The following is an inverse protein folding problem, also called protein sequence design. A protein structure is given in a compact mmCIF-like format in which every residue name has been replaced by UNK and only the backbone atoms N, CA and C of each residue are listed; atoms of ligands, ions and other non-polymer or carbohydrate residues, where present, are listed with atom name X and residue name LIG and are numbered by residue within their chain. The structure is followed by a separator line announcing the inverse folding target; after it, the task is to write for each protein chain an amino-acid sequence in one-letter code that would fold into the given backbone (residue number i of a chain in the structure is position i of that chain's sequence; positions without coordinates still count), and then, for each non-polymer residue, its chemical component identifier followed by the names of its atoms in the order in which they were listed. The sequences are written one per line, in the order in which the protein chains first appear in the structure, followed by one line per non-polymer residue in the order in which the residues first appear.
data_IF_459845603454
#
_entry.id   IF_459845603454
#
_cell.length_a   1.000
_cell.length_b   1.000
_cell.length_c   1.000
_cell.angle_alpha   90.00
_cell.angle_beta   90.00
_cell.angle_gamma   90.00
#
_symmetry.space_group_name_H-M   'P 1'
#
loop_
_entity.id
_entity.type
_entity.pdbx_description
1 polymer ?
#
# COMPACT_ATOMS: atom_id res chain seq x y z
N UNK A 1 0.75 -23.53 9.72
CA UNK A 1 1.34 -22.31 9.91
C UNK A 1 2.83 -22.00 10.76
N UNK A 2 3.94 -22.16 9.80
CA UNK A 2 5.33 -22.04 10.51
C UNK A 2 5.69 -20.82 11.43
N UNK A 3 6.18 -21.03 12.11
CA UNK A 3 6.70 -19.78 12.92
C UNK A 3 7.64 -18.59 12.97
N UNK A 4 7.85 -17.42 12.91
CA UNK A 4 8.53 -16.55 12.28
C UNK A 4 10.06 -17.02 13.10
N UNK A 5 10.15 -17.70 14.23
CA UNK A 5 11.80 -18.56 14.23
C UNK A 5 11.75 -19.85 13.27
N UNK A 6 11.29 -20.40 12.84
CA UNK A 6 11.57 -21.31 11.99
C UNK A 6 11.80 -20.68 10.82
N UNK A 7 11.29 -19.66 10.48
CA UNK A 7 11.58 -18.89 9.10
C UNK A 7 12.98 -18.22 9.07
N UNK A 8 13.37 -17.97 10.64
CA UNK A 8 14.81 -17.48 11.10
C UNK A 8 15.82 -18.53 10.86
N UNK A 9 15.37 -19.74 11.09
CA UNK A 9 16.38 -20.55 11.45
C UNK A 9 16.53 -21.21 10.02
N UNK A 10 15.84 -20.90 8.86
CA UNK A 10 15.77 -21.80 7.73
C UNK A 10 16.57 -20.61 7.06
N UNK A 11 16.47 -19.43 6.94
CA UNK A 11 17.32 -18.50 6.78
C UNK A 11 19.10 -18.54 7.08
N UNK A 12 19.25 -18.85 8.29
CA UNK A 12 20.61 -19.33 8.75
C UNK A 12 20.86 -20.64 8.26
N UNK A 13 20.73 -21.65 7.90
CA UNK A 13 20.73 -22.54 7.15
C UNK A 13 21.10 -22.52 5.84
N UNK A 14 20.13 -21.67 5.03
CA UNK A 14 20.08 -22.01 3.61
C UNK A 14 21.41 -20.43 3.36
N UNK A 15 21.91 -19.91 4.47
CA UNK A 15 23.28 -18.65 3.98
C UNK A 15 24.17 -19.27 3.13
N UNK A 16 24.58 -18.96 2.43
CA UNK A 16 25.61 -19.11 1.60
C UNK A 16 25.74 -19.99 0.74
N UNK A 17 24.45 -20.84 0.60
CA UNK A 17 23.49 -21.57 -0.76
C UNK A 17 23.25 -20.99 -1.70
N UNK A 18 23.87 -22.06 -2.81
CA UNK A 18 23.21 -21.01 -4.20
C UNK A 18 21.81 -20.71 -4.11
N UNK A 19 21.48 -19.68 -4.86
CA UNK A 19 19.88 -18.92 -4.85
C UNK A 19 18.74 -19.56 -5.10
N UNK A 20 18.64 -21.10 -5.64
CA UNK A 20 17.57 -21.65 -5.79
C UNK A 20 17.13 -22.21 -4.25
N UNK A 21 18.07 -22.33 -3.49
CA UNK A 21 17.39 -22.79 -1.97
C UNK A 21 16.53 -21.61 -1.47
N UNK A 22 16.35 -20.48 -1.83
CA UNK A 22 15.20 -19.61 -1.56
C UNK A 22 13.72 -20.26 -1.43
N UNK A 23 13.66 -20.91 -2.49
CA UNK A 23 12.42 -21.71 -2.90
C UNK A 23 11.85 -22.61 -1.61
N UNK A 24 12.72 -22.82 -0.80
CA UNK A 24 12.23 -23.73 0.78
C UNK A 24 11.61 -22.58 1.39
N UNK A 25 12.08 -21.11 1.60
CA UNK A 25 11.35 -20.13 2.28
C UNK A 25 9.85 -19.88 1.54
N UNK A 26 9.04 -20.25 1.00
CA UNK A 26 7.81 -20.19 0.25
C UNK A 26 6.89 -20.84 1.36
N UNK A 27 5.93 -19.93 2.12
CA UNK A 27 5.10 -20.81 3.26
C UNK A 27 4.75 -19.22 3.66
N UNK A 28 3.92 -19.73 4.83
CA UNK A 28 2.98 -18.83 5.85
C UNK A 28 3.40 -18.87 7.09
N UNK A 29 4.02 -17.36 7.56
CA UNK A 29 5.09 -17.31 8.91
C UNK A 29 3.99 -16.70 9.93
N UNK A 30 3.64 -16.96 10.92
CA UNK A 30 3.22 -16.23 12.28
C UNK A 30 4.32 -14.96 12.82
N UNK A 31 4.44 -14.11 12.14
CA UNK A 31 4.43 -13.03 13.50
C UNK A 31 4.15 -12.08 14.49
N UNK A 32 4.62 -11.44 15.21
CA UNK A 32 3.50 -10.80 16.09
C UNK A 32 2.46 -9.95 15.74
N UNK A 33 1.23 -10.41 15.71
CA UNK A 33 0.17 -9.63 15.25
C UNK A 33 -0.45 -10.12 13.81
N UNK A 34 1.09 -10.62 13.01
CA UNK A 34 -0.23 -10.48 11.42
C UNK A 34 1.13 -11.85 10.75
N UNK A 35 0.46 -12.25 10.23
CA UNK A 35 1.02 -13.17 8.87
C UNK A 35 2.16 -13.08 7.69
N UNK A 36 3.30 -13.02 7.75
CA UNK A 36 3.78 -13.04 6.57
C UNK A 36 3.67 -14.69 5.74
N UNK A 37 3.57 -14.28 4.25
CA UNK A 37 3.37 -15.00 3.33
C UNK A 37 4.34 -14.57 2.65
N UNK A 38 5.09 -15.57 2.09
CA UNK A 38 5.88 -15.92 0.79
C UNK A 38 5.69 -16.31 -0.38
N UNK A 39 4.86 -16.31 -1.23
CA UNK A 39 3.69 -16.00 -2.36
C UNK A 39 4.53 -16.97 -3.36
N UNK A 40 5.90 -16.53 -3.59
CA UNK A 40 6.23 -16.96 -4.92
C UNK A 40 7.77 -16.14 -4.98
N UNK A 41 8.78 -16.87 -4.19
CA UNK A 41 10.33 -16.62 -4.81
C UNK A 41 11.22 -16.59 -6.42
N UNK A 42 11.48 -15.65 -6.33
CA UNK A 42 12.15 -15.39 -8.17
C UNK A 42 13.07 -16.50 -7.88
N UNK A 43 13.40 -16.40 -9.31
CA UNK A 43 13.92 -17.45 -10.11
C UNK A 43 15.71 -17.21 -9.96
N UNK A 44 16.14 -16.03 -9.88
CA UNK A 44 17.12 -15.59 -9.56
C UNK A 44 17.38 -13.86 -8.93
N UNK A 45 18.30 -13.58 -8.42
CA UNK A 45 18.61 -12.10 -8.10
C UNK A 45 18.24 -11.05 -8.94
N UNK A 46 18.35 -11.49 -10.45
CA UNK A 46 18.21 -10.48 -11.46
C UNK A 46 16.40 -10.11 -11.82
N UNK A 47 16.29 -11.92 -11.67
CA UNK A 47 14.38 -11.48 -12.22
C UNK A 47 13.80 -10.88 -11.35
N UNK A 48 12.14 -10.56 -12.01
CA UNK A 48 10.84 -9.47 -11.16
C UNK A 48 10.94 -10.19 -9.86
N UNK A 49 11.11 -9.55 -8.85
CA UNK A 49 10.88 -9.99 -7.58
C UNK A 49 10.35 -10.42 -6.87
N UNK A 50 10.96 -11.39 -5.48
CA UNK A 50 9.54 -12.55 -4.92
C UNK A 50 8.92 -11.48 -4.59
N UNK A 51 7.39 -12.40 -4.80
CA UNK A 51 6.22 -11.88 -4.17
C UNK A 51 5.97 -12.44 -2.54
N UNK A 52 5.60 -10.99 -1.90
CA UNK A 52 5.42 -11.43 -0.43
C UNK A 52 4.02 -10.53 -0.27
N UNK A 53 3.08 -11.59 1.03
CA UNK A 53 1.66 -10.29 1.65
C UNK A 53 2.29 -10.59 2.90
N UNK A 54 1.56 -9.66 3.30
CA UNK A 54 1.31 -9.80 5.02
C UNK A 54 -0.22 -9.37 5.07
N UNK A 55 -0.81 -10.24 6.06
CA UNK A 55 -2.26 -10.43 6.35
C UNK A 55 -2.22 -9.92 7.88
N UNK A 56 -2.75 -8.91 8.33
CA UNK A 56 -3.53 -8.86 9.39
C UNK A 56 -4.97 -8.82 10.00
N UNK A 57 -5.33 -9.21 11.05
CA UNK A 57 -7.00 -10.25 11.56
C UNK A 57 -7.93 -8.72 11.77
N UNK A 58 -8.46 -8.41 11.34
CA UNK A 58 -9.56 -7.13 11.56
C UNK A 58 -9.56 -6.87 12.68
N UNK A 59 -9.73 -7.56 13.82
CA UNK A 59 -9.67 -7.10 15.16
C UNK A 59 -8.49 -6.75 15.67
N UNK A 60 -7.08 -7.21 14.78
CA UNK A 60 -5.78 -6.68 15.62
C UNK A 60 -5.67 -5.71 14.71
N UNK A 61 -5.77 -5.18 13.07
CA UNK A 61 -5.97 -4.63 12.73
C UNK A 61 -6.58 -2.90 13.40
N UNK A 62 -7.76 -2.77 13.95
CA UNK A 62 -8.36 -2.27 14.55
C UNK A 62 -9.11 -1.39 13.73
N UNK A 63 -9.36 -1.19 12.60
CA UNK A 63 -9.62 -0.30 11.70
C UNK A 63 -11.37 -0.37 12.17
N UNK A 64 -12.23 1.08 12.50
CA UNK A 64 -13.04 1.37 12.55
C UNK A 64 -14.27 1.20 11.31
N UNK A 65 -15.09 0.37 11.19
CA UNK A 65 -15.84 -0.07 10.57
C UNK A 65 -16.50 0.84 9.62
N UNK A 66 -17.07 1.70 10.28
CA UNK A 66 -17.30 3.04 9.37
C UNK A 66 -16.63 3.37 8.21
N UNK A 67 -15.14 3.31 8.60
CA UNK A 67 -14.24 3.57 7.61
C UNK A 67 -13.80 2.60 6.40
N UNK A 68 -14.80 1.45 6.05
CA UNK A 68 -14.70 0.35 5.39
C UNK A 68 -16.13 -0.05 4.93
N UNK A 69 -17.48 0.98 5.35
CA UNK A 69 -18.43 0.27 5.15
C UNK A 69 -18.83 -0.07 3.74
N UNK A 70 -18.38 0.96 2.90
CA UNK A 70 -19.17 0.87 1.92
C UNK A 70 -17.88 0.62 0.63
N UNK A 71 -18.33 1.09 -0.40
CA UNK A 71 -16.84 0.57 -1.40
C UNK A 71 -16.22 2.17 -1.56
N UNK A 72 -16.57 3.13 -1.74
CA UNK A 72 -15.65 4.25 -2.13
C UNK A 72 -14.68 4.58 -0.48
N UNK A 73 -15.30 4.49 0.50
CA UNK A 73 -14.65 4.38 2.03
C UNK A 73 -13.28 3.03 1.78
N UNK A 74 -13.66 2.14 1.57
CA UNK A 74 -12.90 0.94 1.76
C UNK A 74 -12.11 1.28 0.61
N UNK A 75 -12.01 1.61 -0.58
CA UNK A 75 -11.58 2.02 -1.50
C UNK A 75 -10.04 2.97 -0.88
N UNK A 76 -10.50 4.30 -0.72
CA UNK A 76 -9.56 4.79 -0.06
C UNK A 76 -9.17 4.91 1.13
N UNK A 77 -9.44 3.84 2.07
CA UNK A 77 -8.69 3.54 3.24
C UNK A 77 -7.79 2.83 2.27
N UNK A 78 -7.69 1.51 1.66
CA UNK A 78 -7.00 0.58 0.67
C UNK A 78 -5.31 1.03 0.39
N UNK A 79 -6.05 2.52 -0.16
CA UNK A 79 -5.41 3.22 -1.14
C UNK A 79 -4.11 4.08 0.09
N UNK A 80 -4.88 4.67 1.18
CA UNK A 80 -3.87 5.66 1.81
C UNK A 80 -3.22 4.38 3.05
N UNK A 81 -3.50 2.97 3.08
CA UNK A 81 -2.87 1.74 3.43
C UNK A 81 -1.97 1.90 2.46
N UNK A 82 -1.75 1.12 1.49
CA UNK A 82 -0.31 1.08 0.64
C UNK A 82 0.45 2.71 0.43
N UNK A 83 -0.24 3.57 0.46
CA UNK A 83 0.51 4.90 0.32
C UNK A 83 1.38 4.83 1.69
N UNK A 84 1.37 4.42 2.66
CA UNK A 84 1.70 4.78 4.32
C UNK A 84 2.59 3.69 4.66
N UNK A 85 2.61 2.41 3.50
CA UNK A 85 3.47 0.95 3.59
C UNK A 85 4.75 1.76 2.37
N UNK A 86 4.40 2.11 1.74
CA UNK A 86 4.68 2.25 0.52
C UNK A 86 6.03 3.35 1.02
N UNK A 87 5.35 4.70 1.60
CA UNK A 87 6.44 5.60 1.75
C UNK A 87 7.66 5.13 3.30
N UNK A 88 7.20 4.43 3.80
CA UNK A 88 8.27 3.55 5.08
C UNK A 88 8.93 2.79 3.98
N UNK A 89 8.65 1.73 3.05
CA UNK A 89 9.30 1.19 2.85
C UNK A 89 10.14 1.62 1.68
N UNK A 90 10.22 2.64 0.96
CA UNK A 90 10.96 3.50 0.30
C UNK A 90 12.44 4.36 1.68
N UNK A 91 12.34 4.32 2.68
CA UNK A 91 12.87 4.64 3.65
C UNK A 91 13.98 3.52 3.94
N UNK A 92 13.64 2.30 3.54
CA UNK A 92 14.67 1.52 3.65
C UNK A 92 14.90 0.09 2.52
N UNK A 93 14.19 0.75 1.39
CA UNK A 93 14.80 0.54 -0.04
C UNK A 93 15.63 0.41 -0.29
N UNK A 94 16.76 -0.57 -0.99
CA UNK A 94 18.41 -0.27 -1.30
C UNK A 94 19.48 -0.56 -0.26
N UNK A 95 18.73 -0.26 1.19
CA UNK A 95 19.87 -0.65 2.50
C UNK A 95 20.35 -1.59 2.78
N UNK A 96 19.49 -2.56 2.29
CA UNK A 96 20.18 -3.93 2.12
C UNK A 96 21.18 -4.19 0.57
N UNK A 97 21.90 -5.10 1.26
CA UNK A 97 23.38 -4.84 0.46
C UNK A 97 22.95 -5.79 -0.93
N UNK A 98 23.59 -5.91 -1.95
CA UNK A 98 23.59 -7.23 -2.82
C UNK A 98 23.96 -6.75 -4.33
N UNK A 99 23.61 -8.30 -4.67
CA UNK A 99 23.29 -7.79 -6.60
C UNK A 99 22.31 -7.90 -7.49
N UNK A 100 22.15 -7.22 -8.58
CA UNK A 100 20.60 -7.01 -9.22
C UNK A 100 19.54 -6.46 -8.06
N UNK A 101 18.64 -6.94 -8.30
CA UNK A 101 17.43 -6.04 -7.10
C UNK A 101 17.18 -6.31 -5.86
N UNK A 102 18.57 -6.60 -5.30
CA UNK A 102 19.12 -7.58 -3.67
C UNK A 102 18.21 -6.02 -2.54
N UNK A 103 17.49 -6.29 -1.84
CA UNK A 103 17.13 -5.29 -0.78
C UNK A 103 15.92 -4.20 -1.57
N UNK A 104 15.40 -4.33 -2.88
CA UNK A 104 14.18 -4.06 -2.62
C UNK A 104 13.07 -3.97 -2.07
N UNK A 105 12.40 -3.55 -1.58
CA UNK A 105 10.99 -3.20 -0.88
C UNK A 105 9.91 -2.22 -2.08
N UNK A 106 8.87 -3.05 -2.54
CA UNK A 106 8.08 -2.47 -3.36
C UNK A 106 6.47 -2.84 -3.25
N UNK A 107 5.89 -2.21 -3.20
CA UNK A 107 4.58 -2.01 -3.13
C UNK A 107 3.83 -1.41 -4.86
N UNK A 108 2.32 -1.32 -4.99
CA UNK A 108 1.69 -0.96 -5.90
C UNK A 108 2.08 0.58 -5.76
N UNK A 109 2.30 1.76 -6.81
CA UNK A 109 2.19 2.56 -6.63
C UNK A 109 1.23 3.61 -6.91
N UNK A 110 0.51 4.26 -6.02
CA UNK A 110 -0.62 4.85 -5.78
C UNK A 110 -0.35 6.39 -6.46
N UNK A 111 -0.77 6.78 -7.47
CA UNK A 111 -0.49 8.16 -8.06
C UNK A 111 -1.46 8.92 -7.37
N UNK A 112 -2.35 10.32 -8.13
CA UNK A 112 -3.29 11.11 -7.39
C UNK A 112 -4.47 10.71 -7.75
N UNK A 113 -4.88 9.47 -8.30
CA UNK A 113 -6.07 8.91 -8.21
C UNK A 113 -6.17 7.72 -7.57
N UNK A 114 -7.75 7.48 -6.60
CA UNK A 114 -7.64 6.31 -5.37
C UNK A 114 -8.63 5.51 -6.44
N UNK A 115 -8.05 4.27 -6.46
CA UNK A 115 -8.41 3.26 -7.58
C UNK A 115 -8.40 1.81 -6.74
N UNK A 116 -9.31 0.93 -6.81
CA UNK A 116 -9.18 -0.23 -6.46
C UNK A 116 -8.31 -0.99 -6.64
N UNK A 117 -7.61 -1.51 -5.80
CA UNK A 117 -5.99 -2.31 -6.62
C UNK A 117 -6.46 -3.73 -5.37
N UNK A 118 -5.65 -4.95 -6.32
CA UNK A 118 -5.12 -5.31 -5.29
C UNK A 118 -3.85 -5.74 -4.76
N UNK A 119 -2.98 -4.17 -4.69
CA UNK A 119 -2.38 -4.29 -3.48
C UNK A 119 -2.73 -4.13 -2.26
N UNK A 120 -3.95 -3.74 -1.90
CA UNK A 120 -4.13 -3.49 -0.13
C UNK A 120 -5.56 -4.23 -0.59
N UNK A 121 -5.90 -4.99 0.52
CA UNK A 121 -7.53 -5.65 0.54
C UNK A 121 -7.87 -5.58 2.12
N UNK A 122 -9.07 -5.06 1.83
CA UNK A 122 -9.39 -4.94 3.19
C UNK A 122 -11.18 -6.05 2.98
N UNK A 123 -10.67 -7.09 3.57
CA UNK A 123 -12.27 -7.85 3.90
C UNK A 123 -13.41 -6.80 4.12
N UNK A 124 -14.65 -6.90 3.48
CA UNK A 124 -15.60 -6.00 4.36
C UNK A 124 -16.41 -6.72 5.67
N UNK A 125 -16.36 -7.34 5.62
CA UNK A 125 -17.29 -8.61 6.77
C UNK A 125 -16.58 -8.36 7.90
N UNK A 126 -15.16 -9.27 7.91
CA UNK A 126 -13.56 -9.07 9.24
C UNK A 126 -13.13 -8.23 9.15
N UNK A 127 -12.68 -7.09 8.53
CA UNK A 127 -12.10 -6.33 8.34
C UNK A 127 -10.81 -6.34 8.24
N UNK A 128 -10.49 -7.48 7.80
CA UNK A 128 -9.12 -8.39 7.94
C UNK A 128 -8.37 -7.47 6.72
N UNK A 129 -6.95 -7.30 7.08
CA UNK A 129 -6.09 -6.24 5.66
C UNK A 129 -5.06 -7.21 5.14
N UNK A 130 -5.08 -7.38 3.42
CA UNK A 130 -3.94 -7.89 3.10
C UNK A 130 -3.00 -6.80 2.45
N UNK A 131 -1.90 -7.10 2.32
CA UNK A 131 -1.20 -6.17 1.74
C UNK A 131 -0.27 -7.11 0.96
N UNK A 132 -0.14 -6.77 -0.27
CA UNK A 132 0.86 -7.27 -1.54
C UNK A 132 2.31 -6.49 -1.69
N UNK A 133 3.54 -7.16 -1.20
CA UNK A 133 4.43 -6.04 -2.02
C UNK A 133 5.35 -6.79 -2.84
N UNK A 134 6.22 -6.60 -3.43
CA UNK A 134 7.27 -7.09 -3.61
C UNK A 134 8.63 -6.86 -3.44
N UNK A 135 9.40 -7.98 -2.82
CA UNK A 135 11.01 -8.36 -2.34
C UNK A 135 12.11 -8.42 -3.18
N UNK A 136 13.14 -7.85 -3.37
CA UNK A 136 13.92 -8.48 -4.23
C UNK A 136 15.19 -9.01 -3.01
N UNK A 137 15.41 -10.26 -3.05
CA UNK A 137 15.90 -11.83 -1.92
C UNK A 137 17.13 -11.45 -2.40
N UNK A 138 18.03 -10.70 -1.07
CA UNK A 138 19.57 -10.51 -1.42
C UNK A 138 20.15 -11.84 -1.69
N UNK A 139 21.54 -11.45 -2.54
CA UNK A 139 22.05 -12.54 -3.04
C UNK A 139 24.34 -11.39 -3.14
N UNK A 140 24.70 -12.35 -3.25
CA UNK A 140 26.16 -11.85 -3.60
C UNK A 140 26.29 -13.04 -5.13
N UNK A 141 26.21 -12.45 -5.74
CA UNK A 141 26.36 -13.29 -7.67
C UNK A 141 24.93 -13.72 -6.96
N UNK A 142 24.70 -14.99 -6.83
CA UNK A 142 24.52 -16.45 -7.03
C UNK A 142 24.24 -17.10 -5.90
N UNK A 143 24.66 -16.99 -4.47
CA UNK A 143 24.82 -16.71 -3.63
C UNK A 143 24.06 -16.66 -2.82
N UNK A 144 23.08 -16.61 -1.89
CA UNK A 144 22.50 -16.36 -1.02
C UNK A 144 22.78 -15.56 0.25
N UNK A 145 22.65 -14.51 0.16
CA UNK A 145 22.97 -13.48 1.24
C UNK A 145 21.34 -13.63 2.73
N UNK A 146 21.50 -14.83 3.13
CA UNK A 146 20.66 -14.50 3.99
C UNK A 146 20.29 -13.57 5.26
N UNK A 147 21.59 -13.32 5.98
CA UNK A 147 21.39 -12.03 7.04
C UNK A 147 20.78 -10.82 6.44
N UNK A 148 20.88 -10.25 4.79
CA UNK A 148 20.08 -8.98 4.50
C UNK A 148 19.03 -9.54 4.44
N UNK A 149 18.16 -10.49 4.16
CA UNK A 149 16.90 -10.75 3.64
C UNK A 149 16.20 -10.86 5.76
N UNK A 150 16.83 -11.48 6.37
CA UNK A 150 16.62 -11.32 8.14
C UNK A 150 16.28 -9.83 8.28
N UNK A 151 17.13 -9.30 7.94
CA UNK A 151 17.34 -7.31 8.27
C UNK A 151 15.70 -6.98 7.45
N UNK A 152 15.76 -7.46 6.15
CA UNK A 152 14.46 -7.42 5.32
C UNK A 152 13.00 -7.70 6.25
N UNK A 153 12.85 -9.05 6.63
CA UNK A 153 11.61 -9.31 6.75
C UNK A 153 11.48 -9.28 8.40
N UNK A 154 12.33 -9.11 8.98
CA UNK A 154 11.88 -9.16 10.76
C UNK A 154 12.72 -7.02 11.18
N UNK A 155 13.02 -6.64 10.54
CA UNK A 155 13.26 -5.28 10.87
C UNK A 155 12.56 -4.46 9.92
N UNK A 156 12.67 -4.23 8.85
CA UNK A 156 12.13 -3.20 7.73
C UNK A 156 10.60 -3.68 7.50
N UNK A 157 10.51 -4.75 7.09
CA UNK A 157 8.67 -5.42 6.78
C UNK A 157 7.87 -5.02 8.35
N UNK A 158 8.30 -5.47 9.64
CA UNK A 158 7.59 -5.12 10.94
C UNK A 158 7.21 -3.31 10.91
N UNK A 159 8.45 -2.67 10.72
CA UNK A 159 7.82 -1.25 10.91
C UNK A 159 7.55 -0.88 9.97
N UNK A 160 7.02 -1.57 8.56
CA UNK A 160 6.21 -0.64 7.81
C UNK A 160 4.51 -1.35 8.16
N UNK A 161 4.66 -2.91 8.91
CA UNK A 161 3.39 -3.24 8.88
C UNK A 161 2.89 -2.69 10.36
N UNK A 162 3.79 -2.23 11.16
CA UNK A 162 3.07 -1.69 12.48
C UNK A 162 2.81 -0.22 12.41
N UNK A 163 3.42 0.66 11.23
CA UNK A 163 3.08 1.65 11.06
C UNK A 163 1.85 2.52 10.03
N UNK A 164 1.73 1.02 9.26
CA UNK A 164 0.54 1.26 8.45
C UNK A 164 -0.67 0.33 8.66
N UNK A 165 -0.90 -0.62 9.13
CA UNK A 165 -1.20 -1.76 9.36
C UNK A 165 -2.62 -1.99 10.51
N UNK A 166 -2.50 -1.04 11.22
CA UNK A 166 -2.75 -1.34 12.55
C UNK A 166 -3.64 0.44 12.54
N UNK A 167 -4.64 0.40 13.02
CA UNK A 167 -5.17 1.67 12.70
C UNK A 167 -4.81 3.13 14.48
N UNK A 168 -4.53 1.96 15.37
CA UNK A 168 -4.29 2.88 16.73
C UNK A 168 -2.50 3.58 16.72
N UNK A 169 -2.33 3.25 15.71
CA UNK A 169 -0.53 3.58 14.74
C UNK A 169 -0.77 5.00 13.88
N UNK A 170 -1.89 5.15 13.10
CA UNK A 170 -1.75 6.03 12.42
C UNK A 170 -2.82 7.67 12.83
N UNK A 171 -2.57 8.52 12.18
CA UNK A 171 -3.31 9.70 12.48
C UNK A 171 -5.22 9.80 12.34
N UNK A 172 -5.74 9.11 13.07
CA UNK A 172 -7.39 9.29 12.98
C UNK A 172 -7.81 10.04 12.11
N UNK A 173 -7.42 11.55 12.76
CA UNK A 173 -8.07 12.94 12.10
C UNK A 173 -7.86 12.83 10.19
N UNK A 174 -6.61 12.92 10.19
CA UNK A 174 -6.11 12.55 8.28
C UNK A 174 -7.04 10.86 7.89
N UNK A 175 -6.96 10.26 8.33
CA UNK A 175 -7.84 9.12 7.92
C UNK A 175 -9.48 9.70 7.74
N UNK A 176 -9.95 10.17 8.97
CA UNK A 176 -11.67 10.27 8.53
C UNK A 176 -11.39 11.27 6.93
N UNK A 177 -10.63 12.46 7.66
CA UNK A 177 -10.70 13.45 6.31
C UNK A 177 -10.49 13.07 4.91
N UNK A 178 -9.83 12.19 4.54
CA UNK A 178 -9.60 10.92 3.15
C UNK A 178 -11.00 10.47 2.97
N UNK A 179 -11.54 9.54 3.92
CA UNK A 179 -12.93 8.92 4.00
C UNK A 179 -14.08 10.12 3.37
N UNK A 180 -14.19 11.44 4.31
CA UNK A 180 -15.16 12.00 4.22
C UNK A 180 -14.69 12.54 2.48
N UNK A 181 -13.64 12.82 2.43
CA UNK A 181 -13.09 13.68 1.04
C UNK A 181 -13.87 12.36 -0.41
N UNK A 182 -13.86 11.19 -0.04
CA UNK A 182 -14.02 9.62 -0.63
C UNK A 182 -15.51 9.55 -0.71
N UNK A 183 -16.27 9.91 0.21
CA UNK A 183 -17.51 10.35 0.37
C UNK A 183 -18.17 11.24 -0.42
N UNK A 184 -18.04 12.41 -0.49
CA UNK A 184 -18.12 13.64 -1.09
C UNK A 184 -17.85 13.68 -2.44
N UNK A 185 -16.74 12.64 -3.38
CA UNK A 185 -16.62 12.65 -4.46
C UNK A 185 -17.77 11.93 -5.01
N UNK A 186 -18.05 10.79 -4.08
CA UNK A 186 -18.95 9.75 -4.66
C UNK A 186 -20.20 10.22 -4.47
N UNK A 187 -20.38 10.85 -3.79
CA UNK A 187 -21.99 11.55 -3.53
C UNK A 187 -22.16 12.83 -4.89
N UNK A 188 -21.21 13.72 -4.98
CA UNK A 188 -21.69 14.55 -6.14
C UNK A 188 -21.47 13.69 -7.16
N UNK A 189 -21.06 12.74 -7.64
CA UNK A 189 -21.37 11.90 -8.83
C UNK A 189 -22.36 11.00 -9.10
N UNK A 190 -22.98 10.72 -8.08
CA UNK A 190 -23.95 10.30 -7.72
C UNK A 190 -25.85 10.97 -8.11
N UNK A 191 -24.80 12.70 -7.62
CA UNK A 191 -26.29 13.30 -7.65
C UNK A 191 -26.09 14.03 -8.73
N UNK A 192 -25.45 14.40 -9.88
CA UNK A 192 -25.22 14.62 -11.22
C UNK A 192 -26.37 14.35 -12.21
N UNK A 193 -26.94 13.07 -12.25
CA UNK A 193 -27.59 12.56 -13.32
C UNK A 193 -29.57 13.20 -12.71
N UNK A 194 -29.48 13.35 -11.43
CA UNK A 194 -30.77 13.92 -10.73
C UNK A 194 -30.93 15.56 -10.99
N UNK A 195 -29.55 16.11 -10.73
CA UNK A 195 -29.45 17.28 -11.50
C UNK A 195 -29.75 18.09 -12.93
N UNK A 196 -29.93 16.77 -13.61
CA UNK A 196 -29.74 17.13 -15.35
C UNK A 196 -28.26 17.51 -15.60
N UNK A 197 -27.33 17.32 -15.06
CA UNK A 197 -25.58 17.40 -15.43
C UNK A 197 -24.88 16.34 -15.33
N UNK A 198 -23.98 16.17 -16.76
CA UNK A 198 -22.79 15.61 -16.58
C UNK A 198 -21.60 15.73 -16.24
N UNK A 199 -21.40 16.92 -15.42
CA UNK A 199 -20.38 17.22 -14.84
C UNK A 199 -19.96 18.33 -14.01
N UNK A 200 -19.36 18.67 -12.86
CA UNK A 200 -18.87 19.49 -11.86
C UNK A 200 -18.05 19.89 -11.61
N UNK A 201 -17.46 20.91 -11.63
CA UNK A 201 -16.18 22.09 -10.98
C UNK A 201 -16.18 22.49 -10.28
N UNK A 202 -15.85 22.24 -9.38
CA UNK A 202 -16.12 23.06 -7.97
C UNK A 202 -15.07 24.40 -8.15
N UNK A 203 -15.77 25.16 -7.46
CA UNK A 203 -14.95 26.46 -7.43
C UNK A 203 -13.75 26.65 -6.88
N UNK A 204 -12.68 27.27 -7.17
CA UNK A 204 -11.32 27.09 -6.26
C UNK A 204 -10.73 25.63 -7.10
N UNK A 205 -10.86 25.15 -7.90
CA UNK A 205 -10.32 23.35 -8.12
C UNK A 205 -9.25 24.37 -8.90
N UNK A 206 -7.91 23.49 -8.98
CA UNK A 206 -6.67 23.53 -9.73
C UNK A 206 -6.39 22.86 -10.80
N UNK A 207 -7.03 23.26 -12.24
CA UNK A 207 -6.92 22.26 -13.28
C UNK A 207 -5.61 22.27 -14.08
N UNK A 208 -4.83 23.19 -14.22
CA UNK A 208 -3.83 22.55 -14.27
C UNK A 208 -2.65 22.20 -13.37
N UNK A 209 -2.19 20.95 -14.52
CA UNK A 209 -0.71 20.38 -14.23
C UNK A 209 0.25 20.73 -13.69
N UNK A 210 1.31 20.62 -12.99
CA UNK A 210 2.46 21.08 -12.73
C UNK A 210 3.93 20.99 -13.78
N UNK A 211 3.81 19.81 -14.82
CA UNK A 211 4.12 19.38 -15.77
C UNK A 211 3.65 18.52 -16.96
N UNK A 212 4.09 18.65 -18.19
CA UNK A 212 3.22 16.91 -18.63
C UNK A 212 3.74 15.49 -18.54
N UNK A 213 4.72 15.39 -17.48
CA UNK A 213 5.40 14.41 -17.16
C UNK A 213 4.95 13.83 -15.69
N UNK A 214 3.96 14.98 -14.55
CA UNK A 214 3.67 15.82 -13.17
C UNK A 214 2.65 15.26 -13.16
N UNK A 215 1.79 14.60 -12.80
CA UNK A 215 0.30 14.51 -12.42
C UNK A 215 -0.31 15.64 -11.33
N UNK A 216 0.79 15.94 -10.61
CA UNK A 216 0.58 17.04 -9.38
C UNK A 216 -0.19 18.48 -9.99
N UNK A 217 -1.10 19.35 -9.02
CA UNK A 217 -1.55 20.48 -9.51
C UNK A 217 0.04 21.58 -9.91
N UNK A 218 -0.65 22.18 -10.26
CA UNK A 218 0.44 22.99 -10.59
C UNK A 218 0.20 24.63 -9.67
N UNK A 219 1.47 24.46 -8.86
CA UNK A 219 1.60 25.75 -7.71
C UNK A 219 1.17 27.08 -8.53
N UNK A 220 0.56 28.22 -7.83
CA UNK A 220 0.45 29.38 -8.29
C UNK A 220 -0.45 29.00 -9.44
N UNK A 221 -1.32 28.02 -9.73
CA UNK A 221 -2.28 28.02 -10.72
C UNK A 221 -3.54 28.96 -10.46
N UNK A 222 -4.02 29.36 -11.77
CA UNK A 222 -5.33 30.18 -11.79
C UNK A 222 -6.56 29.14 -10.84
N UNK A 223 -6.87 29.21 -9.99
CA UNK A 223 -8.28 28.82 -9.34
C UNK A 223 -9.16 28.88 -10.92
N UNK A 224 -9.99 27.91 -10.84
CA UNK A 224 -11.01 28.01 -11.23
C UNK A 224 -12.27 28.41 -10.66
N UNK A 225 -13.37 29.34 -11.50
CA UNK A 225 -14.74 29.97 -10.85
C UNK A 225 -15.55 29.81 -12.10
N UNK A 226 -16.40 29.54 -11.81
CA UNK A 226 -17.56 28.92 -12.55
C UNK A 226 -18.22 30.69 -13.05
N UNK A 227 -18.67 30.33 -14.25
CA UNK A 227 -19.20 31.57 -14.73
C UNK A 227 -21.07 31.78 -14.11
N UNK A 228 -21.40 32.62 -13.85
CA UNK A 228 -22.79 32.81 -12.74
C UNK A 228 -23.49 32.51 -13.57
N UNK A 229 -23.73 32.42 -14.85
CA UNK A 229 -24.66 31.69 -15.36
C UNK A 229 -25.09 30.16 -15.24
N UNK A 230 -24.30 29.57 -15.27
CA UNK A 230 -23.91 28.08 -15.31
C UNK A 230 -23.41 27.58 -13.56
N UNK A 231 -23.33 28.46 -12.78
CA UNK A 231 -23.35 28.22 -11.09
C UNK A 231 -23.93 27.83 -10.70
N UNK A 232 -23.70 26.60 -10.12
CA UNK A 232 -24.54 25.78 -8.96
C UNK A 232 -24.18 24.93 -7.68
N UNK A 233 -24.99 25.22 -6.69
CA UNK A 233 -24.72 24.60 -5.55
C UNK A 233 -25.18 22.98 -5.28
N UNK A 234 -24.20 22.20 -4.20
CA UNK A 234 -24.45 20.82 -3.78
C UNK A 234 -23.98 21.04 -2.52
N UNK A 235 -24.76 20.59 -1.38
CA UNK A 235 -24.78 20.41 -0.29
C UNK A 235 -24.20 19.53 0.00
N UNK A 236 -22.85 18.86 0.84
CA UNK A 236 -22.23 17.34 0.64
C UNK A 236 -22.77 16.86 2.17
N UNK A 237 -22.67 15.49 2.11
CA UNK A 237 -22.99 14.82 3.51
C UNK A 237 -22.19 15.20 4.95
#
# INVERSE_FOLDING_TARGET
MQSSTELRSLLKRIDHRGYPAYKDTRGAYQFPGYVLSIDHVQGDPFASPSKVSVRVAGRTAGFPKELYRGDHQRIALQDELTRQFGRRADRFAFKAKGSGKSGLISVSRCTQEVLERTACHIDPRTGDVVLRMEIGFPANGRTINARELEKILFDFVPECVKHALFYKNMDAGRLRAIIDLAEDQHYIREMLPGMGLCAFVANGSVLPRESGISPRPMKGGVKFQAPKELEVTMELP
#
